data_IF_825242192573
#
_entry.id   IF_825242192573
#
_cell.length_a   1.000
_cell.length_b   1.000
_cell.length_c   1.000
_cell.angle_alpha   90.00
_cell.angle_beta   90.00
_cell.angle_gamma   90.00
#
_symmetry.space_group_name_H-M   'P 1'
#
loop_
_entity.id
_entity.type
_entity.pdbx_description
1 polymer ?
#
# COMPACT_ATOMS: atom_id res chain seq x y z
N UNK A 1 13.49 7.85 14.28
CA UNK A 1 12.17 7.79 14.13
C UNK A 1 11.51 8.18 15.55
N UNK A 2 11.92 8.65 16.23
CA UNK A 2 11.50 9.07 17.81
C UNK A 2 11.64 10.82 17.37
N UNK A 3 12.75 11.17 16.78
CA UNK A 3 12.86 12.80 16.57
C UNK A 3 11.73 13.01 15.17
N UNK A 4 11.15 12.41 14.48
CA UNK A 4 10.29 12.64 13.65
C UNK A 4 9.20 12.98 14.24
N UNK A 5 8.57 11.99 15.22
CA UNK A 5 7.41 12.04 16.15
C UNK A 5 7.38 13.03 16.87
N UNK A 6 8.27 13.33 17.71
CA UNK A 6 8.39 14.34 18.96
C UNK A 6 9.08 15.49 18.62
N UNK A 7 10.19 16.03 17.54
CA UNK A 7 10.81 16.59 17.20
C UNK A 7 11.63 17.81 18.42
N UNK A 8 11.91 16.87 19.31
CA UNK A 8 12.41 17.64 20.30
C UNK A 8 13.48 16.55 21.49
N UNK A 9 14.66 16.56 21.20
CA UNK A 9 15.63 15.75 21.61
C UNK A 9 15.70 15.19 23.17
N UNK A 10 14.76 16.26 24.10
CA UNK A 10 14.21 15.50 25.32
C UNK A 10 13.24 14.78 25.65
N UNK A 11 12.11 14.53 24.45
CA UNK A 11 11.33 13.78 24.40
C UNK A 11 11.56 12.34 24.28
N UNK A 12 12.34 12.54 23.10
CA UNK A 12 13.11 11.21 22.32
C UNK A 12 14.15 10.34 23.65
N UNK A 13 14.92 11.68 24.31
CA UNK A 13 15.49 10.63 25.39
C UNK A 13 14.67 10.19 26.29
N UNK A 14 13.68 10.61 26.84
CA UNK A 14 12.61 10.48 27.92
C UNK A 14 11.99 8.99 27.54
N UNK A 15 11.29 8.92 26.29
CA UNK A 15 10.83 7.18 25.54
C UNK A 15 11.57 6.85 25.55
N UNK A 16 13.17 6.86 25.24
CA UNK A 16 13.65 5.55 25.05
C UNK A 16 14.56 5.77 26.04
N UNK A 17 14.42 5.79 26.76
CA UNK A 17 15.42 5.55 28.38
C UNK A 17 16.52 6.20 28.65
N UNK A 18 17.32 7.31 27.85
CA UNK A 18 18.37 7.62 27.34
C UNK A 18 18.45 9.47 27.92
N UNK A 19 19.54 9.67 27.94
CA UNK A 19 19.77 10.98 28.27
C UNK A 19 19.70 11.67 27.34
N UNK A 20 19.36 13.04 27.26
CA UNK A 20 19.25 13.95 25.85
C UNK A 20 20.98 14.45 25.03
N UNK A 21 22.07 14.14 25.90
CA UNK A 21 23.48 13.82 24.83
C UNK A 21 23.44 12.89 24.60
N UNK A 22 23.00 11.79 24.58
CA UNK A 22 23.17 10.31 24.18
C UNK A 22 22.57 10.30 22.92
N UNK A 23 21.08 11.26 22.74
CA UNK A 23 20.80 11.36 21.66
C UNK A 23 21.33 12.50 20.52
N UNK A 24 21.73 13.70 20.74
CA UNK A 24 22.49 14.22 20.27
C UNK A 24 23.60 13.98 19.76
N UNK A 25 23.96 13.23 20.42
CA UNK A 25 25.55 12.73 20.16
C UNK A 25 25.31 11.43 18.76
N UNK A 26 24.04 10.75 19.25
CA UNK A 26 23.51 9.19 18.30
C UNK A 26 23.55 10.49 16.62
N UNK A 27 22.08 11.69 16.98
CA UNK A 27 21.89 12.23 15.44
C UNK A 27 23.44 12.72 15.12
N UNK A 28 24.38 13.12 15.83
CA UNK A 28 25.43 13.54 14.81
C UNK A 28 26.43 13.04 14.16
N UNK A 29 26.10 11.61 14.54
CA UNK A 29 27.24 10.58 13.96
C UNK A 29 25.72 9.98 12.46
N UNK A 30 24.71 9.57 12.63
CA UNK A 30 24.26 9.72 11.71
C UNK A 30 23.66 10.95 10.49
N UNK A 31 24.75 12.41 10.71
CA UNK A 31 24.43 13.66 10.16
C UNK A 31 25.49 13.40 9.25
N UNK A 32 26.98 12.79 9.85
CA UNK A 32 28.35 12.30 9.50
C UNK A 32 27.78 11.27 8.29
N UNK A 33 27.22 10.14 8.59
CA UNK A 33 26.71 9.16 7.85
C UNK A 33 26.31 9.32 6.09
N UNK A 34 24.95 10.36 7.06
CA UNK A 34 24.39 10.71 5.51
C UNK A 34 24.89 11.77 5.01
N UNK A 35 26.14 13.02 5.17
CA UNK A 35 26.41 13.66 5.11
C UNK A 35 25.15 15.07 4.80
N UNK A 36 23.91 15.13 5.78
CA UNK A 36 22.71 15.63 5.85
C UNK A 36 22.75 16.10 7.33
N UNK A 37 21.67 17.62 7.41
CA UNK A 37 21.48 17.82 8.80
C UNK A 37 20.71 17.06 9.56
N UNK A 38 19.70 16.24 8.48
CA UNK A 38 18.50 15.25 8.86
C UNK A 38 17.36 15.78 9.63
N UNK A 39 17.59 16.75 10.59
CA UNK A 39 16.76 17.82 11.15
C UNK A 39 17.37 19.18 11.52
N UNK A 40 16.54 20.07 11.01
CA UNK A 40 16.34 21.10 11.18
C UNK A 40 15.93 22.18 12.30
N UNK A 41 17.18 22.79 13.03
CA UNK A 41 16.75 23.87 14.29
C UNK A 41 15.35 24.90 13.83
N UNK A 42 14.23 25.03 14.01
CA UNK A 42 13.25 25.64 14.26
C UNK A 42 12.62 26.74 15.80
N UNK A 43 11.93 27.42 15.73
CA UNK A 43 11.40 28.13 16.48
C UNK A 43 10.17 27.07 17.90
N UNK A 44 9.60 25.93 16.31
CA UNK A 44 8.88 24.91 17.55
C UNK A 44 9.53 23.36 17.79
N UNK A 45 11.13 23.18 17.32
CA UNK A 45 11.46 22.34 17.09
C UNK A 45 12.53 21.97 16.41
N UNK A 46 12.61 20.65 16.00
CA UNK A 46 12.99 20.07 15.22
C UNK A 46 12.35 19.46 13.41
N UNK A 47 12.53 20.05 12.75
CA UNK A 47 12.16 19.69 11.75
C UNK A 47 12.92 19.30 10.34
N UNK A 48 12.12 17.80 9.86
CA UNK A 48 12.66 17.01 9.11
C UNK A 48 13.62 17.38 7.99
N UNK A 49 14.42 17.08 7.56
CA UNK A 49 15.19 17.64 5.94
C UNK A 49 14.00 16.75 5.14
N UNK A 50 14.36 16.99 3.97
CA UNK A 50 13.47 16.25 2.66
C UNK A 50 14.32 14.55 2.89
N UNK A 51 15.71 14.33 3.02
CA UNK A 51 16.42 13.30 2.63
C UNK A 51 15.67 12.21 4.30
N UNK A 52 15.57 13.46 5.54
CA UNK A 52 14.64 12.33 6.55
C UNK A 52 13.75 11.78 6.21
N UNK A 53 12.55 12.71 5.48
CA UNK A 53 11.35 12.39 5.60
C UNK A 53 11.58 11.06 4.23
N UNK A 54 12.86 10.96 3.46
CA UNK A 54 12.58 9.83 2.93
C UNK A 54 13.37 9.06 3.46
N UNK A 55 14.01 8.91 4.26
CA UNK A 55 14.52 8.21 5.12
C UNK A 55 13.43 7.10 6.22
N UNK A 56 12.44 7.86 6.47
CA UNK A 56 11.43 7.54 7.59
C UNK A 56 10.96 6.25 6.89
N UNK A 57 10.41 5.45 6.46
CA UNK A 57 9.58 4.64 6.00
C UNK A 57 10.43 3.54 5.69
N UNK A 58 11.98 4.18 5.10
CA UNK A 58 12.78 3.19 4.73
C UNK A 58 13.19 2.39 6.27
N UNK A 59 13.68 3.22 7.61
CA UNK A 59 14.21 2.65 8.42
C UNK A 59 12.60 1.95 9.65
N UNK A 60 11.67 2.59 9.82
CA UNK A 60 10.34 2.33 9.75
C UNK A 60 10.34 0.35 9.39
N UNK A 61 10.76 0.16 8.38
CA UNK A 61 10.45 -1.05 7.65
C UNK A 61 11.84 -2.14 8.21
N UNK A 62 13.01 -1.06 8.15
CA UNK A 62 13.75 -2.28 8.66
C UNK A 62 13.46 -2.52 9.85
N UNK A 63 13.22 -1.73 11.03
CA UNK A 63 12.67 -2.08 13.00
C UNK A 63 11.76 -2.65 12.23
N UNK A 64 10.85 -2.94 12.15
CA UNK A 64 9.27 -3.85 11.41
C UNK A 64 10.35 -5.43 11.16
N UNK A 65 11.24 -5.03 10.02
CA UNK A 65 11.73 -6.87 10.08
C UNK A 65 12.85 -7.25 11.08
N UNK A 66 13.35 -6.50 11.72
CA UNK A 66 14.00 -6.82 13.02
C UNK A 66 12.94 -7.55 14.25
N UNK A 67 12.42 -6.74 14.70
CA UNK A 67 11.34 -6.88 15.17
C UNK A 67 10.44 -8.78 14.93
N UNK A 68 10.03 -9.06 13.43
CA UNK A 68 9.66 -9.91 13.12
C UNK A 68 10.82 -10.87 13.15
N UNK A 69 12.13 -10.89 13.11
CA UNK A 69 13.07 -11.72 13.12
C UNK A 69 13.28 -12.37 14.67
N UNK A 70 12.90 -11.36 15.71
CA UNK A 70 12.78 -12.00 16.78
C UNK A 70 11.68 -12.44 17.66
N UNK A 71 10.76 -11.94 16.94
CA UNK A 71 9.56 -12.04 17.40
C UNK A 71 9.14 -13.69 16.59
N UNK A 72 9.66 -14.02 15.40
CA UNK A 72 9.51 -14.98 14.68
C UNK A 72 9.58 -16.95 14.89
N UNK A 73 9.36 -16.60 16.53
CA UNK A 73 9.00 -18.23 17.10
C UNK A 73 7.63 -18.21 18.31
N UNK A 74 6.88 -17.36 18.08
CA UNK A 74 5.45 -17.23 19.04
C UNK A 74 4.38 -17.72 17.97
N UNK A 75 3.47 -18.80 18.51
CA UNK A 75 2.48 -19.26 18.06
C UNK A 75 1.67 -17.89 17.94
N UNK A 76 0.68 -17.35 16.49
CA UNK A 76 0.57 -16.09 15.97
C UNK A 76 -1.39 -16.53 16.91
N UNK A 77 -1.57 -15.47 17.44
CA UNK A 77 -2.75 -15.44 18.72
C UNK A 77 -3.30 -14.91 18.44
N UNK A 78 -4.72 -14.94 17.87
CA UNK A 78 -5.34 -14.08 17.08
C UNK A 78 -6.14 -12.77 18.52
N UNK A 79 -6.13 -13.23 19.33
CA UNK A 79 -6.78 -12.51 20.44
C UNK A 79 -6.11 -11.52 21.52
N UNK A 80 -4.45 -12.12 21.47
CA UNK A 80 -3.72 -10.99 21.91
C UNK A 80 -2.79 -10.48 20.69
N UNK A 81 -2.53 -10.92 19.61
CA UNK A 81 -1.91 -9.78 18.41
C UNK A 81 -2.26 -8.42 18.48
N UNK A 82 -0.83 -8.10 18.89
CA UNK A 82 -0.68 -6.02 18.54
C UNK A 82 -0.32 -5.89 17.40
N UNK A 83 -0.86 -5.95 16.39
CA UNK A 83 0.21 -5.48 15.21
C UNK A 83 -0.41 -4.73 14.02
N UNK A 84 0.41 -3.54 12.94
CA UNK A 84 -0.28 -2.93 12.49
C UNK A 84 -0.33 -3.56 10.76
N UNK A 85 -1.22 -3.96 10.10
CA UNK A 85 -1.49 -4.89 9.29
C UNK A 85 -1.64 -3.31 8.19
N UNK A 86 -0.59 -3.80 6.82
CA UNK A 86 -0.26 -2.49 5.92
C UNK A 86 -1.16 -3.21 4.36
N UNK A 87 -2.24 -2.77 3.58
CA UNK A 87 -2.58 -3.27 3.08
C UNK A 87 -2.85 -2.16 1.48
N UNK A 88 -2.01 -2.80 0.47
CA UNK A 88 -2.49 -2.52 -0.28
C UNK A 88 -3.76 -2.80 -1.31
N UNK A 89 -4.45 -1.79 -1.57
CA UNK A 89 -5.66 -2.21 -1.97
C UNK A 89 -6.15 -1.21 -3.07
N UNK A 90 -7.15 -2.11 -4.31
CA UNK A 90 -7.58 -1.29 -5.58
C UNK A 90 -9.22 -0.81 -5.03
N UNK A 91 -9.77 0.29 -5.72
CA UNK A 91 -10.42 0.94 -5.29
C UNK A 91 -12.09 0.44 -4.65
N UNK A 92 -12.28 -0.98 -5.31
CA UNK A 92 -13.09 -1.68 -5.70
C UNK A 92 -12.98 -2.59 -3.80
N UNK A 93 -11.99 -2.88 -4.02
CA UNK A 93 -11.58 -3.72 -2.46
C UNK A 93 -11.27 -2.42 -1.62
N UNK A 94 -10.80 -1.68 -1.44
CA UNK A 94 -11.17 -0.75 -0.23
C UNK A 94 -12.19 -0.84 0.12
N UNK A 95 -13.34 -0.56 -0.98
CA UNK A 95 -15.10 -0.07 -0.72
C UNK A 95 -15.62 -1.21 -0.35
N UNK A 96 -15.52 -2.35 -0.63
CA UNK A 96 -16.19 -3.77 -0.71
C UNK A 96 -15.40 -4.53 0.15
N UNK A 97 -13.92 -4.66 0.58
CA UNK A 97 -13.30 -6.14 1.01
C UNK A 97 -12.98 -5.14 2.23
N UNK A 98 -12.30 -4.54 2.84
CA UNK A 98 -11.38 -3.81 3.72
C UNK A 98 -12.87 -4.07 4.57
N UNK A 99 -13.74 -2.89 4.75
CA UNK A 99 -14.90 -2.52 5.61
C UNK A 99 -15.44 -4.07 6.23
N UNK A 100 -15.37 -5.10 5.41
CA UNK A 100 -15.85 -6.70 6.00
C UNK A 100 -14.78 -7.03 6.66
N UNK A 101 -13.66 -6.63 6.23
CA UNK A 101 -12.38 -7.10 6.83
C UNK A 101 -12.06 -7.10 8.14
N UNK A 102 -12.15 -5.96 8.33
CA UNK A 102 -12.47 -4.64 9.40
C UNK A 102 -13.65 -5.14 10.73
N UNK A 103 -14.59 -5.07 10.15
CA UNK A 103 -15.74 -5.53 11.00
C UNK A 103 -15.72 -7.36 11.32
N UNK A 104 -14.86 -7.53 10.70
CA UNK A 104 -14.37 -9.33 11.36
C UNK A 104 -13.33 -8.99 12.16
N UNK A 105 -12.22 -8.60 11.62
CA UNK A 105 -10.77 -8.77 12.67
C UNK A 105 -11.32 -7.68 14.15
N UNK A 106 -12.14 -6.78 14.31
CA UNK A 106 -12.53 -6.10 15.27
C UNK A 106 -13.49 -7.32 16.50
N UNK A 107 -13.95 -8.57 15.80
CA UNK A 107 -14.07 -9.25 16.87
C UNK A 107 -13.26 -10.46 17.33
N UNK A 108 -12.20 -10.73 16.16
CA UNK A 108 -11.31 -12.28 16.34
C UNK A 108 -9.88 -11.41 17.05
N UNK A 109 -9.41 -10.37 16.11
CA UNK A 109 -8.28 -9.71 17.16
C UNK A 109 -8.51 -7.93 16.98
N UNK A 110 -9.22 -7.82 17.72
CA UNK A 110 -9.46 -6.30 18.42
C UNK A 110 -7.96 -5.44 18.82
N UNK A 111 -6.81 -5.85 19.08
CA UNK A 111 -5.75 -5.18 19.16
C UNK A 111 -4.37 -4.91 17.46
N UNK A 112 -5.44 -5.28 16.72
CA UNK A 112 -4.65 -5.44 14.99
C UNK A 112 -5.19 -4.49 14.48
N UNK A 113 -4.44 -3.45 14.31
CA UNK A 113 -4.65 -2.04 13.34
C UNK A 113 -4.44 -2.54 11.71
N UNK A 114 -5.99 -1.85 11.02
CA UNK A 114 -5.78 -1.86 9.50
C UNK A 114 -4.99 -0.20 9.26
N UNK A 115 -3.97 -0.33 8.41
CA UNK A 115 -3.84 1.10 7.62
C UNK A 115 -3.93 0.22 6.01
N UNK A 116 -5.10 0.73 5.30
CA UNK A 116 -5.45 0.17 4.02
C UNK A 116 -5.14 1.86 3.07
N UNK A 117 -4.33 1.35 2.06
CA UNK A 117 -3.61 2.26 1.35
C UNK A 117 -4.11 2.04 -0.56
N UNK A 118 -4.61 3.00 -1.04
CA UNK A 118 -5.07 2.78 -2.68
C UNK A 118 -3.45 2.44 -3.34
N UNK A 119 -3.37 1.19 -3.99
CA UNK A 119 -2.56 0.99 -4.63
C UNK A 119 -2.62 0.10 -5.88
N UNK A 120 -2.33 0.57 -6.98
CA UNK A 120 -2.33 -0.49 -8.36
C UNK A 120 -1.37 -1.82 -8.34
N UNK A 121 -1.22 -2.30 -9.61
CA UNK A 121 -0.32 -3.75 -9.41
C UNK A 121 1.24 -3.25 -9.77
N UNK A 122 1.81 -2.91 -10.32
CA UNK A 122 2.95 -2.03 -10.19
C UNK A 122 3.44 -1.90 -9.03
N UNK A 123 2.51 -1.34 -8.69
CA UNK A 123 3.43 -0.19 -7.13
C UNK A 123 3.24 -1.67 -5.92
N UNK A 124 2.12 -2.23 -6.22
CA UNK A 124 1.52 -3.41 -5.15
C UNK A 124 3.09 -4.02 -5.14
N UNK A 125 3.18 -4.73 -6.31
CA UNK A 125 4.46 -5.55 -6.13
C UNK A 125 5.96 -5.18 -5.19
N UNK A 126 5.75 -3.99 -6.03
CA UNK A 126 7.41 -2.91 -5.62
C UNK A 126 7.23 -2.78 -4.27
N UNK A 127 6.05 -2.41 -3.66
CA UNK A 127 5.33 -2.26 -1.90
C UNK A 127 5.89 -3.30 -1.31
N UNK A 128 5.15 -4.69 -1.63
CA UNK A 128 5.34 -5.48 -1.58
C UNK A 128 6.82 -6.32 -1.24
N UNK A 129 7.75 -6.21 -1.89
CA UNK A 129 9.19 -6.43 -2.42
C UNK A 129 10.27 -5.67 -1.38
N UNK A 130 9.50 -4.19 -0.94
CA UNK A 130 10.04 -3.43 -0.58
C UNK A 130 9.53 -3.57 1.43
N UNK A 131 8.82 -4.49 1.53
CA UNK A 131 7.85 -4.39 3.03
C UNK A 131 7.42 -3.54 3.17
N UNK A 132 6.84 -2.28 2.50
CA UNK A 132 5.94 -1.24 2.92
C UNK A 132 4.71 -1.46 2.85
N UNK A 133 3.96 -2.75 2.88
CA UNK A 133 3.03 -3.46 2.64
C UNK A 133 3.21 -4.93 2.80
N UNK A 134 2.12 -5.50 3.66
CA UNK A 134 2.37 -6.64 4.42
C UNK A 134 1.52 -7.68 3.67
N UNK A 135 0.40 -7.20 2.55
CA UNK A 135 -0.63 -7.90 1.78
C UNK A 135 -1.26 -6.38 0.99
N UNK A 136 -1.50 -7.24 -0.46
CA UNK A 136 -1.95 -6.45 -1.38
C UNK A 136 -3.33 -7.57 -2.31
N UNK A 137 -4.95 -6.64 -2.28
CA UNK A 137 -5.51 -7.03 -2.56
C UNK A 137 -5.92 -6.43 -3.81
N UNK A 138 -6.27 -7.26 -5.01
CA UNK A 138 -6.68 -6.00 -6.21
C UNK A 138 -6.51 -7.38 -7.29
N UNK A 139 -6.92 -6.74 -8.48
CA UNK A 139 -6.75 -7.62 -9.80
C UNK A 139 -4.80 -7.70 -10.22
N UNK A 140 -4.70 -8.81 -10.56
CA UNK A 140 -2.94 -8.61 -10.86
C UNK A 140 -3.09 -10.28 -11.94
N UNK A 141 -2.46 -9.36 -13.15
CA UNK A 141 -2.18 -9.93 -14.16
C UNK A 141 -1.17 -11.28 -14.35
N UNK A 142 -1.05 -11.72 -12.88
CA UNK A 142 0.25 -12.56 -12.91
C UNK A 142 -0.04 -14.15 -12.47
N UNK A 143 1.08 -14.85 -13.08
CA UNK A 143 1.17 -16.27 -12.71
C UNK A 143 0.45 -16.59 -11.04
N UNK A 144 -0.64 -17.21 -10.81
CA UNK A 144 -1.42 -17.64 -9.79
C UNK A 144 -0.46 -18.56 -8.36
N UNK A 145 1.07 -18.53 -8.77
CA UNK A 145 1.71 -19.44 -8.35
C UNK A 145 2.95 -18.14 -6.91
N UNK A 146 2.50 -16.98 -7.41
CA UNK A 146 3.96 -16.30 -7.04
C UNK A 146 4.89 -16.15 -7.18
N UNK A 147 5.61 -15.66 -6.43
CA UNK A 147 7.27 -15.94 -6.88
C UNK A 147 7.93 -16.26 -5.51
N UNK A 148 9.64 -15.84 -5.50
CA UNK A 148 10.31 -16.50 -4.19
C UNK A 148 10.00 -14.68 -3.56
N UNK A 149 9.60 -14.06 -3.60
CA UNK A 149 8.96 -12.59 -2.99
C UNK A 149 7.79 -12.36 -2.18
N UNK A 150 6.75 -13.19 -2.82
CA UNK A 150 6.02 -13.24 -2.57
C UNK A 150 4.44 -14.35 -3.04
N UNK A 151 3.80 -14.74 -1.94
CA UNK A 151 2.29 -15.77 -2.23
C UNK A 151 1.49 -14.68 -3.13
N UNK A 152 0.98 -15.61 -4.55
CA UNK A 152 0.02 -15.28 -4.31
C UNK A 152 -1.47 -16.34 -4.30
N UNK A 153 -2.32 -15.73 -3.89
CA UNK A 153 -3.92 -16.75 -3.66
C UNK A 153 -4.95 -15.94 -4.40
N UNK A 154 -5.61 -16.88 -5.28
CA UNK A 154 -7.09 -16.40 -5.67
C UNK A 154 -7.90 -16.37 -5.15
N UNK A 155 -8.57 -15.48 -4.55
CA UNK A 155 -9.82 -15.06 -3.82
C UNK A 155 -10.95 -15.11 -4.49
N UNK A 156 -11.30 -14.72 -5.20
CA UNK A 156 -12.64 -14.67 -6.30
C UNK A 156 -12.38 -14.15 -7.76
N UNK A 157 -13.15 -14.47 -8.75
CA UNK A 157 -13.36 -13.86 -10.12
C UNK A 157 -14.48 -12.84 -10.25
N UNK A 158 -13.99 -11.93 -11.24
CA UNK A 158 -14.93 -10.48 -11.46
C UNK A 158 -14.94 -11.37 -12.46
N UNK A 159 -15.81 -9.98 -13.65
CA UNK A 159 -16.37 -9.89 -15.32
C UNK A 159 -16.32 -8.37 -15.25
N UNK A 160 -16.02 -8.36 -16.37
CA UNK A 160 -16.37 -6.60 -16.79
C UNK A 160 -17.51 -6.93 -17.78
N UNK A 161 -18.23 -6.52 -17.29
CA UNK A 161 -19.62 -5.82 -17.63
C UNK A 161 -19.79 -4.19 -18.67
N UNK A 162 -20.77 -4.62 -20.10
CA UNK A 162 -21.31 -3.50 -20.67
C UNK A 162 -22.21 -3.11 -20.03
N UNK A 163 -22.14 -1.60 -19.55
CA UNK A 163 -23.17 -1.29 -18.94
C UNK A 163 -23.31 0.45 -19.71
N UNK A 164 -24.87 1.18 -20.21
CA UNK A 164 -25.20 1.79 -21.09
C UNK A 164 -26.30 2.75 -20.94
N UNK A 165 -26.91 3.35 -20.35
CA UNK A 165 -28.46 3.96 -20.36
C UNK A 165 -29.26 3.53 -21.06
N UNK A 166 -30.27 3.41 -20.07
CA UNK A 166 -31.65 2.66 -20.52
C UNK A 166 -31.95 3.15 -21.94
N UNK A 167 -32.25 1.65 -22.54
CA UNK A 167 -32.93 2.14 -24.11
C UNK A 167 -31.63 2.79 -25.13
N UNK A 168 -30.43 2.25 -24.66
CA UNK A 168 -29.48 2.18 -25.48
C UNK A 168 -29.66 0.97 -26.52
N UNK A 169 -28.93 1.82 -28.18
CA UNK A 169 -29.07 1.23 -29.06
C UNK A 169 -28.03 -0.09 -29.52
N UNK A 170 -27.29 -0.18 -28.31
CA UNK A 170 -26.05 -1.61 -28.64
C UNK A 170 -26.96 -2.29 -28.14
N UNK A 171 -28.01 -2.19 -27.16
CA UNK A 171 -28.86 -3.53 -26.63
C UNK A 171 -29.67 -4.23 -27.73
N UNK A 172 -30.24 -3.35 -28.49
CA UNK A 172 -31.28 -3.60 -29.61
C UNK A 172 -30.29 -5.10 -30.81
N UNK A 173 -30.88 -6.22 -30.59
CA UNK A 173 -30.47 -7.13 -31.32
C UNK A 173 -29.32 -8.14 -31.03
N UNK A 174 -28.28 -9.05 -31.65
CA UNK A 174 -27.31 -9.47 -31.24
C UNK A 174 -26.21 -8.86 -30.57
N UNK A 175 -25.97 -8.44 -29.76
CA UNK A 175 -24.02 -7.84 -28.95
C UNK A 175 -22.77 -8.49 -29.62
N UNK A 176 -22.00 -7.78 -30.60
CA UNK A 176 -20.85 -7.97 -30.93
C UNK A 176 -19.63 -7.25 -30.47
N UNK A 177 -18.37 -7.71 -30.42
CA UNK A 177 -17.40 -6.87 -30.24
C UNK A 177 -17.27 -5.82 -31.49
N UNK A 178 -17.46 -5.57 -32.20
CA UNK A 178 -17.33 -4.66 -33.62
C UNK A 178 -18.28 -3.90 -33.13
N UNK A 179 -19.28 -4.17 -32.41
CA UNK A 179 -20.51 -2.87 -32.15
C UNK A 179 -20.37 -2.23 -30.90
N UNK A 180 -19.47 -3.30 -29.83
CA UNK A 180 -18.95 -2.71 -29.02
C UNK A 180 -17.63 -1.77 -29.24
N UNK A 181 -16.89 -1.64 -30.20
CA UNK A 181 -16.02 -1.18 -30.04
C UNK A 181 -16.35 0.04 -31.27
N UNK A 182 -17.10 0.03 -31.94
CA UNK A 182 -18.05 1.09 -32.51
C UNK A 182 -18.07 2.24 -31.91
N UNK A 183 -18.74 1.83 -30.58
CA UNK A 183 -19.50 2.58 -29.64
C UNK A 183 -18.18 4.42 -28.89
N UNK A 184 -18.40 5.17 -28.68
CA UNK A 184 -18.10 5.69 -27.79
C UNK A 184 -17.80 5.14 -26.52
N UNK A 185 -17.01 5.37 -25.62
CA UNK A 185 -16.14 4.32 -24.21
C UNK A 185 -16.23 5.41 -23.21
N UNK A 186 -16.95 5.03 -21.96
CA UNK A 186 -16.23 6.56 -20.59
C UNK A 186 -15.45 5.16 -20.25
N UNK A 187 -14.06 5.77 -20.18
CA UNK A 187 -12.85 4.82 -19.89
C UNK A 187 -12.98 5.56 -18.53
N UNK A 188 -12.94 4.71 -17.19
CA UNK A 188 -12.55 5.25 -15.67
C UNK A 188 -10.75 4.54 -15.78
N UNK A 189 -10.16 5.92 -15.45
CA UNK A 189 -8.73 5.37 -15.99
C UNK A 189 -8.04 6.37 -14.40
N UNK A 190 -8.01 5.74 -13.26
CA UNK A 190 -7.54 6.32 -12.26
C UNK A 190 -5.59 6.13 -12.77
N UNK A 191 -5.03 7.37 -12.40
CA UNK A 191 -3.82 7.44 -12.98
C UNK A 191 -3.31 8.05 -14.34
N UNK A 192 -4.23 8.77 -15.15
CA UNK A 192 -4.27 9.07 -16.53
C UNK A 192 -3.90 8.05 -17.33
N UNK A 193 -4.28 6.44 -17.23
CA UNK A 193 -3.55 6.13 -18.35
C UNK A 193 -5.00 6.31 -19.81
N UNK A 194 -4.02 5.97 -20.62
CA UNK A 194 -4.97 6.29 -21.90
C UNK A 194 -5.68 4.84 -22.04
N UNK A 195 -5.37 4.12 -22.28
CA UNK A 195 -5.74 2.63 -22.55
C UNK A 195 -5.90 1.59 -21.03
N UNK A 196 -6.52 1.00 -21.28
CA UNK A 196 -7.48 0.25 -20.21
C UNK A 196 -6.78 -1.44 -20.54
N UNK A 197 -7.46 -2.24 -19.77
CA UNK A 197 -7.40 -4.07 -20.57
C UNK A 197 -8.41 -3.81 -21.52
N UNK A 198 -9.99 -3.41 -20.98
CA UNK A 198 -10.35 -3.76 -22.36
C UNK A 198 -10.02 -3.63 -23.73
N UNK A 199 -9.79 -2.23 -23.64
CA UNK A 199 -9.00 -1.38 -24.85
C UNK A 199 -7.74 -2.51 -25.13
N UNK A 200 -7.01 -3.15 -24.56
CA UNK A 200 -6.26 -4.10 -24.88
C UNK A 200 -6.69 -5.20 -25.57
N UNK A 201 -7.46 -5.83 -24.90
CA UNK A 201 -8.93 -7.31 -25.25
C UNK A 201 -8.90 -6.79 -26.70
N UNK A 202 -9.94 -5.86 -26.91
CA UNK A 202 -10.23 -5.13 -28.16
C UNK A 202 -9.20 -4.98 -29.32
N UNK A 203 -8.22 -4.26 -28.73
CA UNK A 203 -6.38 -4.44 -29.68
C UNK A 203 -5.79 -5.82 -29.96
N UNK A 204 -5.92 -6.71 -29.22
CA UNK A 204 -5.92 -8.45 -29.60
C UNK A 204 -6.57 -8.73 -30.59
N UNK A 205 -7.79 -8.02 -30.95
CA UNK A 205 -8.85 -9.07 -31.53
C UNK A 205 -8.79 -8.32 -33.26
N UNK A 206 -7.87 -7.23 -33.03
CA UNK A 206 -7.94 -5.82 -34.45
C UNK A 206 -9.18 -5.35 -34.33
N UNK A 207 -9.42 -5.02 -32.99
CA UNK A 207 -10.69 -3.59 -32.47
C UNK A 207 -10.26 -2.86 -32.37
N UNK A 208 -10.65 -1.36 -32.74
CA UNK A 208 -9.96 -0.18 -31.64
C UNK A 208 -11.25 0.56 -31.37
N UNK A 209 -11.17 0.95 -30.91
CA UNK A 209 -12.06 2.31 -29.82
C UNK A 209 -11.61 3.10 -29.86
#
# INVERSE_FOLDING_TARGET
LGTMRHRKATAVAAEMGLTQPAVSHALKRLRIIFDDPLFLRRTHGLEPTALASELEPKVQNIIRLISQTIEGSETFNPNTATTDLRIGAFDYELTNIIPKLVAKLRIVSPNVNIHAFPLHSDEAIHALSQGQIDLSIGYFNFPTRGTKTYIAEKLYNEHYVLAARRGHSIFKGKLSLKKIAAEKHLLVSPYGRIKNLVDHALDLQGLKI
#
